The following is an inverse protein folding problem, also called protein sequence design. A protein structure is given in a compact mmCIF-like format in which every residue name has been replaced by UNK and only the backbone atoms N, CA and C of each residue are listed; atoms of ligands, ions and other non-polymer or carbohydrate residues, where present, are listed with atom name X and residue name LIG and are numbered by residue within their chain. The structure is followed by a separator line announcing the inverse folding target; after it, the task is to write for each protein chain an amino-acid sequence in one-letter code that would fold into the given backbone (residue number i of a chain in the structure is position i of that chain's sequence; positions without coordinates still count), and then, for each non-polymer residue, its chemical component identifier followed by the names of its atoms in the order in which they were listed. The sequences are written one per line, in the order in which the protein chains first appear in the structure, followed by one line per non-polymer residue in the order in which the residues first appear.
data_IF_204936731412
#
_entry.id   IF_204936731412
#
_cell.length_a   1.000
_cell.length_b   1.000
_cell.length_c   1.000
_cell.angle_alpha   90.00
_cell.angle_beta   90.00
_cell.angle_gamma   90.00
#
_symmetry.space_group_name_H-M   'P 1'
#
loop_
_entity.id
_entity.type
_entity.pdbx_description
1 polymer ?
#
# COMPACT_ATOMS: atom_id res chain seq x y z
N UNK A 1 -3.51 -6.71 26.54
CA UNK A 1 -3.97 -7.03 25.25
C UNK A 1 -5.62 -7.13 25.01
N UNK A 2 -6.29 -6.89 25.98
CA UNK A 2 -7.89 -6.99 26.12
C UNK A 2 -8.28 -5.50 25.68
N UNK A 3 -7.12 -4.38 25.24
CA UNK A 3 -8.13 -3.35 24.20
C UNK A 3 -7.24 -3.21 22.71
N UNK A 4 -7.04 -4.10 22.70
CA UNK A 4 -6.02 -3.87 20.96
C UNK A 4 -7.58 -5.10 20.16
N UNK A 5 -7.21 -4.53 18.57
CA UNK A 5 -7.47 -5.28 17.98
C UNK A 5 -7.23 -6.24 17.32
N UNK A 6 -7.90 -7.78 17.48
CA UNK A 6 -6.96 -8.85 17.19
C UNK A 6 -5.84 -8.80 15.81
N UNK A 7 -6.47 -8.36 15.00
CA UNK A 7 -5.33 -7.64 13.72
C UNK A 7 -5.13 -6.03 13.58
N UNK A 8 -3.83 -5.94 13.60
CA UNK A 8 -3.56 -4.39 13.52
C UNK A 8 -3.44 -4.17 12.32
N UNK A 9 -3.64 -4.69 11.35
CA UNK A 9 -3.97 -4.05 9.81
C UNK A 9 -4.20 -5.47 9.23
N UNK A 10 -5.49 -5.70 7.90
CA UNK A 10 -6.06 -6.80 7.41
C UNK A 10 -5.59 -6.60 5.45
N UNK A 11 -4.70 -6.73 5.09
CA UNK A 11 -4.46 -6.09 3.47
C UNK A 11 -5.47 -7.41 2.55
N UNK A 12 -5.53 -7.15 1.38
CA UNK A 12 -5.97 -7.79 0.39
C UNK A 12 -5.34 -9.23 0.00
N UNK A 13 -3.74 -9.51 0.39
CA UNK A 13 -3.11 -10.44 0.55
C UNK A 13 -3.66 -11.61 1.07
N UNK A 14 -4.01 -10.94 2.87
CA UNK A 14 -4.33 -12.15 3.83
C UNK A 14 -5.71 -12.16 3.60
N UNK A 15 -6.69 -11.75 2.79
CA UNK A 15 -7.83 -12.07 2.27
C UNK A 15 -8.22 -13.19 1.40
N UNK A 16 -7.01 -12.73 0.24
CA UNK A 16 -6.55 -13.68 -0.47
C UNK A 16 -6.05 -14.90 -0.27
N UNK A 17 -5.53 -14.77 0.52
CA UNK A 17 -4.91 -16.07 1.54
C UNK A 17 -6.23 -17.21 1.93
N UNK A 18 -6.99 -16.47 2.38
CA UNK A 18 -8.00 -17.33 3.35
C UNK A 18 -8.92 -17.99 2.83
N UNK A 19 -9.22 -17.03 1.63
CA UNK A 19 -10.03 -17.83 0.66
C UNK A 19 -9.63 -18.63 -0.35
N UNK A 20 -8.61 -18.29 -0.91
CA UNK A 20 -7.40 -19.74 -1.16
C UNK A 20 -7.55 -21.12 -0.78
N UNK A 21 -7.19 -20.80 0.56
CA UNK A 21 -7.39 -22.01 1.83
C UNK A 21 -8.52 -22.56 1.69
N UNK A 22 -9.93 -21.70 1.71
CA UNK A 22 -11.22 -22.09 1.92
C UNK A 22 -11.60 -23.11 0.41
N UNK A 23 -11.10 -22.52 -0.39
CA UNK A 23 -11.56 -22.58 -2.01
C UNK A 23 -10.82 -24.48 -1.94
N UNK A 24 -9.82 -24.57 -1.72
CA UNK A 24 -9.24 -25.87 -1.46
C UNK A 24 -9.46 -27.18 -0.70
N UNK A 25 -9.74 -26.70 0.67
CA UNK A 25 -9.92 -27.55 1.92
C UNK A 25 -11.35 -27.75 1.77
N UNK A 26 -12.40 -26.52 1.82
CA UNK A 26 -13.68 -26.21 2.37
C UNK A 26 -14.42 -26.88 0.89
N UNK A 27 -15.08 -28.13 0.67
CA UNK A 27 -16.14 -28.35 -0.74
C UNK A 27 -17.23 -27.60 -0.23
N UNK A 28 -17.94 -27.42 0.81
CA UNK A 28 -19.06 -26.72 0.99
C UNK A 28 -18.91 -25.15 1.00
N UNK A 29 -17.60 -24.44 0.96
CA UNK A 29 -17.07 -23.14 0.31
C UNK A 29 -17.28 -23.64 -1.01
N UNK A 30 -16.26 -24.01 -1.48
CA UNK A 30 -15.59 -23.90 -2.77
C UNK A 30 -17.19 -23.95 -3.72
N UNK A 31 -18.25 -25.10 -3.29
CA UNK A 31 -19.33 -25.63 -4.72
C UNK A 31 -20.47 -23.87 -3.83
N UNK A 32 -20.41 -23.51 -2.40
CA UNK A 32 -21.09 -22.42 -2.52
C UNK A 32 -20.61 -21.20 -3.78
N UNK A 33 -19.18 -20.41 -3.35
CA UNK A 33 -18.49 -19.74 -3.85
C UNK A 33 -18.84 -19.93 -5.74
N UNK A 34 -18.40 -20.91 -6.05
CA UNK A 34 -18.67 -21.38 -7.75
C UNK A 34 -20.26 -21.31 -8.00
N UNK A 35 -21.23 -21.55 -7.32
CA UNK A 35 -22.58 -21.45 -6.91
C UNK A 35 -22.97 -20.20 -7.43
N UNK A 36 -22.39 -19.51 -6.38
CA UNK A 36 -22.66 -17.57 -6.52
C UNK A 36 -22.16 -16.96 -7.61
N UNK A 37 -20.93 -17.51 -8.28
CA UNK A 37 -20.23 -16.57 -9.17
C UNK A 37 -20.71 -17.58 -10.94
N UNK A 38 -21.73 -18.53 -10.34
CA UNK A 38 -22.70 -18.48 -11.97
C UNK A 38 -23.84 -18.44 -11.99
N UNK A 39 -24.19 -17.73 -10.60
CA UNK A 39 -25.48 -17.62 -10.30
C UNK A 39 -26.80 -18.82 -10.72
N UNK A 40 -26.16 -20.05 -10.62
CA UNK A 40 -26.93 -21.50 -10.15
C UNK A 40 -26.41 -22.26 -9.81
N UNK A 41 -26.97 -22.98 -8.57
CA UNK A 41 -26.39 -24.15 -8.31
C UNK A 41 -25.72 -25.24 -8.97
N UNK A 42 -24.55 -25.04 -8.50
CA UNK A 42 -23.35 -26.49 -9.27
C UNK A 42 -22.91 -27.08 -8.46
N UNK A 43 -22.60 -28.64 -8.72
CA UNK A 43 -22.02 -29.74 -8.40
C UNK A 43 -21.03 -29.47 -8.71
N UNK A 44 -19.57 -29.24 -8.02
CA UNK A 44 -18.14 -28.99 -8.62
C UNK A 44 -17.63 -29.91 -7.95
N UNK A 45 -16.20 -30.22 -8.88
CA UNK A 45 -14.48 -30.88 -8.43
C UNK A 45 -13.83 -29.68 -8.38
N UNK A 46 -12.94 -29.35 -7.31
CA UNK A 46 -11.90 -28.56 -7.52
C UNK A 46 -11.04 -29.19 -8.54
N UNK A 47 -9.96 -28.70 -9.25
CA UNK A 47 -8.88 -28.62 -9.80
C UNK A 47 -8.07 -28.13 -9.05
N UNK A 48 -8.17 -27.39 -8.77
CA UNK A 48 -6.78 -26.35 -7.77
C UNK A 48 -7.34 -24.79 -8.12
N UNK A 49 -6.84 -24.28 -6.86
CA UNK A 49 -6.77 -22.40 -7.02
C UNK A 49 -5.47 -22.37 -6.77
N UNK A 50 -5.22 -20.79 -7.31
CA UNK A 50 -4.30 -20.11 -7.53
C UNK A 50 -4.03 -18.99 -6.82
N UNK A 51 -2.96 -18.68 -6.28
CA UNK A 51 -2.57 -16.95 -6.52
C UNK A 51 -1.95 -16.12 -7.15
N UNK A 52 -1.93 -14.87 -6.74
CA UNK A 52 -0.88 -14.04 -7.42
C UNK A 52 -0.60 -14.92 -9.59
N UNK A 53 -1.00 -15.09 -10.09
CA UNK A 53 -1.26 -15.29 -11.28
C UNK A 53 -0.70 -14.22 -12.38
N UNK A 54 0.61 -14.63 -12.56
CA UNK A 54 0.92 -13.01 -13.29
C UNK A 54 0.90 -13.65 -14.99
N UNK A 55 0.65 -12.89 -15.46
CA UNK A 55 0.92 -12.77 -17.22
C UNK A 55 1.50 -11.52 -17.17
N UNK A 56 2.71 -11.39 -18.48
CA UNK A 56 4.11 -10.60 -18.49
C UNK A 56 3.08 -9.61 -19.41
N UNK A 57 2.19 -9.60 -20.01
CA UNK A 57 1.42 -8.24 -20.72
C UNK A 57 -0.05 -8.46 -20.25
N UNK A 58 -0.71 -8.62 -19.76
CA UNK A 58 -1.88 -9.05 -19.34
C UNK A 58 -1.69 -8.47 -17.25
N UNK A 59 -0.79 -8.66 -16.52
CA UNK A 59 -0.85 -8.64 -15.67
C UNK A 59 -1.04 -9.57 -14.91
N UNK A 60 -1.74 -9.50 -13.62
CA UNK A 60 -1.67 -10.60 -12.45
C UNK A 60 -3.56 -11.02 -12.26
N UNK A 61 -3.66 -11.50 -12.02
CA UNK A 61 -5.19 -12.39 -11.12
C UNK A 61 -4.59 -12.46 -9.62
N UNK A 62 -5.33 -11.64 -8.92
CA UNK A 62 -5.02 -12.16 -7.38
C UNK A 62 -5.58 -13.22 -6.85
N UNK A 63 -6.57 -14.24 -7.56
CA UNK A 63 -6.97 -15.61 -7.40
C UNK A 63 -7.75 -16.06 -8.81
N UNK A 64 -7.12 -17.59 -8.80
CA UNK A 64 -7.80 -18.19 -9.85
C UNK A 64 -8.23 -19.81 -9.49
N UNK A 65 -9.24 -19.74 -9.50
CA UNK A 65 -9.90 -21.57 -9.36
C UNK A 65 -10.57 -22.10 -10.92
N UNK A 66 -9.84 -23.42 -10.49
CA UNK A 66 -10.21 -24.12 -11.88
C UNK A 66 -11.06 -25.50 -11.41
N UNK A 67 -11.84 -25.58 -11.95
CA UNK A 67 -13.40 -27.04 -11.20
C UNK A 67 -13.56 -27.64 -12.70
N UNK A 68 -14.15 -28.61 -12.25
CA UNK A 68 -14.99 -29.00 -13.48
C UNK A 68 -16.27 -29.22 -12.73
N UNK A 69 -17.37 -29.10 -13.77
CA UNK A 69 -19.07 -28.84 -13.63
C UNK A 69 -19.84 -30.62 -14.18
N UNK A 70 -20.54 -31.10 -13.81
CA UNK A 70 -21.22 -32.10 -13.75
C UNK A 70 -20.74 -32.57 -15.29
N UNK A 71 -20.80 -31.56 -16.31
CA UNK A 71 -20.67 -31.85 -17.39
C UNK A 71 -19.16 -32.40 -18.00
N UNK A 72 -18.62 -32.72 -17.16
CA UNK A 72 -16.90 -33.34 -17.28
C UNK A 72 -16.37 -31.91 -17.99
N UNK A 73 -16.54 -30.75 -17.74
CA UNK A 73 -16.20 -29.36 -18.86
C UNK A 73 -15.03 -29.15 -17.56
N UNK A 74 -13.91 -28.58 -17.81
CA UNK A 74 -12.76 -27.63 -16.94
C UNK A 74 -13.59 -26.18 -17.41
N UNK A 75 -13.64 -25.25 -16.22
CA UNK A 75 -14.04 -24.12 -15.86
C UNK A 75 -12.95 -23.28 -15.38
N UNK A 76 -13.09 -22.24 -15.09
CA UNK A 76 -11.93 -21.03 -14.44
C UNK A 76 -13.26 -20.00 -13.77
N UNK A 77 -13.07 -19.42 -12.66
CA UNK A 77 -13.17 -18.22 -12.01
C UNK A 77 -12.09 -17.33 -12.02
N UNK A 78 -11.70 -16.23 -12.55
CA UNK A 78 -10.62 -15.04 -12.19
C UNK A 78 -10.73 -13.84 -11.43
N UNK A 79 -10.69 -14.09 -10.08
CA UNK A 79 -10.95 -13.40 -9.56
C UNK A 79 -10.31 -12.22 -8.73
N UNK A 80 -10.91 -10.78 -8.83
CA UNK A 80 -10.02 -9.79 -8.56
C UNK A 80 -10.65 -9.31 -7.36
N UNK A 81 -9.82 -9.58 -6.23
CA UNK A 81 -9.42 -8.78 -4.72
C UNK A 81 -9.85 -7.34 -4.06
N UNK A 82 -10.17 -6.74 -4.11
CA UNK A 82 -10.10 -5.44 -3.45
C UNK A 82 -10.62 -5.12 -2.08
N UNK A 83 -10.13 -4.41 -1.07
CA UNK A 83 -10.91 -3.84 -0.06
C UNK A 83 -10.75 -2.66 -0.15
N UNK A 84 -9.87 -1.63 -0.41
CA UNK A 84 -10.03 -0.06 -0.64
C UNK A 84 -9.18 0.64 -1.55
N UNK A 85 -7.97 -0.01 -2.33
CA UNK A 85 -7.53 0.37 -3.40
C UNK A 85 -8.35 0.71 -4.62
N UNK A 86 -8.07 2.14 -4.85
CA UNK A 86 -8.80 2.34 -6.38
C UNK A 86 -8.73 1.64 -7.45
N UNK A 87 -10.04 1.38 -8.19
CA UNK A 87 -9.38 0.01 -9.13
C UNK A 87 -8.77 0.81 -10.39
N UNK A 88 -8.03 0.18 -10.83
CA UNK A 88 -7.21 0.78 -12.12
C UNK A 88 -7.96 0.54 -13.32
N UNK A 89 -7.53 1.54 -14.26
CA UNK A 89 -8.73 1.52 -15.32
C UNK A 89 -8.06 0.38 -16.27
N UNK A 90 -9.76 -0.09 -17.13
CA UNK A 90 -9.28 -1.06 -17.66
C UNK A 90 -9.57 -2.59 -17.23
N UNK A 91 -9.33 -2.24 -15.56
CA UNK A 91 -8.54 -3.76 -15.01
C UNK A 91 -9.30 -4.83 -15.33
N UNK A 92 -11.03 -4.89 -15.12
CA UNK A 92 -11.88 -5.49 -15.73
C UNK A 92 -11.90 -6.12 -17.41
N UNK A 93 -11.38 -5.14 -18.11
CA UNK A 93 -10.93 -5.63 -19.69
C UNK A 93 -9.77 -6.68 -19.45
N UNK A 94 -8.76 -6.36 -18.52
CA UNK A 94 -7.13 -7.44 -19.04
C UNK A 94 -7.65 -8.51 -18.37
N UNK A 95 -8.97 -8.93 -16.89
CA UNK A 95 -9.26 -10.04 -16.51
C UNK A 95 -9.55 -10.69 -17.44
N UNK A 96 -10.90 -10.18 -18.40
CA UNK A 96 -11.60 -11.16 -19.66
C UNK A 96 -10.59 -11.50 -20.88
N UNK A 97 -10.04 -10.74 -21.20
CA UNK A 97 -8.43 -11.03 -22.52
C UNK A 97 -7.56 -12.18 -21.76
N UNK A 98 -7.60 -12.14 -20.00
CA UNK A 98 -6.66 -13.33 -19.98
C UNK A 98 -7.53 -14.55 -19.73
N UNK A 99 -9.00 -14.33 -18.90
CA UNK A 99 -10.20 -15.71 -19.53
C UNK A 99 -9.94 -16.06 -21.06
N UNK A 100 -9.99 -14.67 -21.95
CA UNK A 100 -9.79 -15.78 -23.33
C UNK A 100 -8.63 -16.18 -24.15
N UNK A 101 -7.24 -15.71 -23.22
CA UNK A 101 -5.98 -16.50 -23.37
C UNK A 101 -5.98 -17.50 -23.18
N UNK A 102 -6.47 -18.24 -21.29
CA UNK A 102 -6.71 -19.47 -21.02
C UNK A 102 -7.22 -20.31 -21.97
N UNK A 103 -8.25 -20.20 -22.41
CA UNK A 103 -9.70 -20.82 -23.92
C UNK A 103 -8.61 -21.31 -24.56
N UNK A 104 -7.84 -20.39 -25.77
CA UNK A 104 -7.04 -20.14 -26.28
C UNK A 104 -5.70 -21.22 -25.91
N UNK A 105 -5.54 -21.17 -24.88
CA UNK A 105 -4.11 -22.17 -24.29
C UNK A 105 -4.59 -23.86 -23.50
N UNK A 106 -6.19 -23.86 -24.37
CA UNK A 106 -7.03 -25.43 -23.42
C UNK A 106 -6.50 -25.40 -22.53
N UNK A 107 -6.29 -23.95 -21.49
CA UNK A 107 -6.28 -24.01 -19.91
C UNK A 107 -7.68 -24.34 -19.08
N UNK A 108 -8.87 -24.18 -19.87
CA UNK A 108 -9.92 -24.42 -19.44
C UNK A 108 -10.64 -24.12 -20.81
N UNK A 109 -12.39 -24.06 -20.81
CA UNK A 109 -13.06 -24.35 -22.24
C UNK A 109 -13.86 -23.03 -21.96
N UNK A 110 -14.48 -22.67 -20.17
CA UNK A 110 -15.52 -21.29 -20.08
C UNK A 110 -14.57 -20.67 -18.69
N UNK A 111 -14.61 -19.60 -18.79
CA UNK A 111 -14.54 -18.50 -17.57
C UNK A 111 -15.17 -17.43 -17.13
N UNK A 112 -15.24 -17.13 -15.65
CA UNK A 112 -16.04 -15.86 -15.42
C UNK A 112 -15.08 -15.20 -15.08
N UNK A 113 -15.20 -13.76 -15.00
CA UNK A 113 -14.68 -12.94 -14.33
C UNK A 113 -15.16 -12.31 -13.07
N UNK A 114 -14.71 -12.47 -11.26
CA UNK A 114 -15.24 -12.00 -10.63
C UNK A 114 -14.66 -10.79 -10.14
N UNK A 115 -15.44 -9.90 -9.32
CA UNK A 115 -14.99 -9.12 -8.77
C UNK A 115 -15.29 -9.08 -6.89
N UNK A 116 -14.01 -9.41 -6.10
CA UNK A 116 -14.40 -9.77 -4.86
C UNK A 116 -14.13 -8.49 -3.76
N UNK A 117 -14.70 -7.95 -3.42
CA UNK A 117 -14.89 -6.43 -2.52
C UNK A 117 -16.20 -6.19 -1.44
N UNK A 118 -15.02 -5.20 -0.13
CA UNK A 118 -16.97 -5.06 0.66
C UNK A 118 -17.96 -4.95 -0.42
N UNK A 119 -19.08 -4.91 -0.10
CA UNK A 119 -20.49 -4.38 -0.74
C UNK A 119 -19.83 -2.84 -1.13
N UNK A 120 -19.57 -1.94 -0.04
CA UNK A 120 -19.32 -0.58 -0.19
C UNK A 120 -18.40 -0.42 -1.45
N UNK A 121 -17.38 -1.03 -1.79
CA UNK A 121 -16.30 -1.07 -2.56
C UNK A 121 -16.89 -1.38 -4.06
N UNK A 122 -18.21 -2.18 -4.20
CA UNK A 122 -19.05 -2.52 -5.19
C UNK A 122 -19.76 -2.23 -5.71
N UNK A 123 -20.55 -1.53 -4.59
CA UNK A 123 -21.27 -0.40 -5.25
C UNK A 123 -21.24 0.89 -5.82
N UNK A 124 -20.01 1.21 -5.92
CA UNK A 124 -18.87 2.18 -6.66
C UNK A 124 -18.50 1.86 -7.80
N UNK A 125 -18.05 0.52 -8.15
CA UNK A 125 -17.46 0.12 -8.98
C UNK A 125 -17.99 0.21 -10.43
N UNK A 126 -17.24 0.83 -11.29
CA UNK A 126 -17.67 0.92 -12.85
C UNK A 126 -16.58 0.06 -13.20
N UNK A 127 -15.58 -0.71 -13.31
CA UNK A 127 -14.82 -1.87 -13.66
C UNK A 127 -15.91 -2.95 -14.36
N UNK A 128 -15.93 -3.49 -15.67
CA UNK A 128 -17.03 -4.54 -15.68
C UNK A 128 -16.34 -5.63 -15.50
N UNK A 129 -16.69 -6.38 -14.75
CA UNK A 129 -16.94 -7.49 -14.30
C UNK A 129 -17.96 -8.57 -14.52
N UNK A 130 -18.11 -10.24 -15.12
CA UNK A 130 -19.03 -11.09 -15.19
C UNK A 130 -19.70 -11.10 -14.09
N UNK A 131 -19.13 -11.33 -12.36
CA UNK A 131 -20.35 -11.08 -11.40
C UNK A 131 -19.58 -10.39 -10.55
N UNK A 132 -20.25 -9.83 -9.18
CA UNK A 132 -19.79 -9.20 -8.01
C UNK A 132 -19.84 -10.30 -6.75
N UNK A 133 -18.97 -10.33 -5.90
CA UNK A 133 -19.46 -11.43 -4.97
C UNK A 133 -18.94 -10.60 -3.69
N UNK A 134 -19.38 -10.44 -2.86
CA UNK A 134 -19.39 -9.32 -1.11
C UNK A 134 -18.39 -9.66 0.02
N UNK A 135 -17.83 -9.51 0.20
CA UNK A 135 -16.89 -10.00 1.79
C UNK A 135 -18.46 -10.11 2.70
N UNK A 136 -19.33 -9.38 2.59
CA UNK A 136 -20.60 -9.82 3.06
C UNK A 136 -20.96 -10.80 2.69
N UNK A 137 -21.24 -11.46 1.62
CA UNK A 137 -22.01 -12.76 1.36
C UNK A 137 -21.22 -13.73 1.97
N UNK A 138 -19.72 -13.92 1.90
CA UNK A 138 -18.46 -14.60 3.18
C UNK A 138 -19.78 -14.89 4.21
N UNK A 139 -19.51 -13.71 4.47
CA UNK A 139 -19.53 -13.54 5.68
C UNK A 139 -20.65 -14.18 6.53
N UNK A 140 -21.82 -14.00 5.45
CA UNK A 140 -22.81 -14.90 5.50
C UNK A 140 -23.12 -16.09 6.00
N UNK A 141 -22.47 -16.05 4.77
CA UNK A 141 -22.15 -18.42 4.75
C UNK A 141 -21.25 -18.94 6.07
N UNK A 142 -20.07 -18.16 6.08
CA UNK A 142 -19.62 -18.34 7.44
C UNK A 142 -20.49 -18.00 9.04
N UNK A 143 -21.18 -17.42 8.74
CA UNK A 143 -22.06 -17.39 10.43
C UNK A 143 -23.25 -18.31 10.03
N UNK A 144 -23.69 -18.89 8.74
CA UNK A 144 -24.83 -20.22 9.18
C UNK A 144 -23.63 -21.67 9.61
N UNK A 145 -22.59 -21.81 9.49
CA UNK A 145 -22.16 -22.48 10.39
C UNK A 145 -21.83 -22.66 11.65
N UNK A 146 -21.62 -23.47 12.45
CA UNK A 146 -21.85 -23.49 14.37
C UNK A 146 -20.49 -23.97 14.64
N UNK A 147 -19.52 -23.78 14.18
CA UNK A 147 -18.01 -24.09 14.38
C UNK A 147 -17.10 -22.76 14.74
N UNK A 148 -16.05 -23.06 15.36
CA UNK A 148 -15.33 -21.78 15.93
C UNK A 148 -14.49 -21.08 14.89
N UNK A 149 -14.01 -21.95 13.55
CA UNK A 149 -13.07 -21.72 12.67
C UNK A 149 -14.09 -20.43 11.31
N UNK A 150 -15.47 -21.55 11.32
CA UNK A 150 -16.00 -20.08 10.48
C UNK A 150 -16.36 -19.23 11.38
N UNK A 151 -16.44 -18.82 12.86
CA UNK A 151 -16.83 -17.78 13.83
C UNK A 151 -15.57 -16.76 13.32
N UNK A 152 -14.19 -17.58 13.43
CA UNK A 152 -12.93 -16.82 13.39
C UNK A 152 -12.87 -15.86 11.78
N UNK A 153 -13.34 -16.83 11.04
CA UNK A 153 -12.95 -15.98 9.37
C UNK A 153 -14.07 -15.20 9.35
N UNK A 154 -15.39 -15.04 9.49
CA UNK A 154 -16.44 -14.16 9.55
C UNK A 154 -16.00 -13.19 10.68
N UNK A 155 -15.54 -13.39 11.86
CA UNK A 155 -14.90 -12.19 12.51
C UNK A 155 -13.51 -11.36 11.96
N UNK A 156 -12.77 -12.41 10.74
CA UNK A 156 -11.30 -11.43 10.17
C UNK A 156 -12.41 -10.39 9.03
N UNK A 157 -13.07 -11.33 8.33
CA UNK A 157 -13.99 -10.59 7.19
C UNK A 157 -14.57 -8.84 7.73
N UNK A 158 -14.83 -9.43 8.80
CA UNK A 158 -15.85 -8.41 9.18
C UNK A 158 -14.55 -6.72 9.52
N UNK A 159 -13.85 -7.60 10.28
CA UNK A 159 -12.68 -6.58 9.93
C UNK A 159 -11.78 -5.50 8.83
N UNK A 160 -11.60 -6.92 8.15
CA UNK A 160 -11.50 -6.24 6.98
C UNK A 160 -12.56 -5.31 6.24
N UNK A 161 -13.67 -5.21 6.07
CA UNK A 161 -14.52 -4.58 6.07
C UNK A 161 -14.60 -3.17 6.84
N UNK A 162 -14.42 -3.34 7.97
CA UNK A 162 -14.55 -2.21 8.48
C UNK A 162 -13.11 -1.01 8.63
N UNK A 163 -12.06 -1.58 8.05
CA UNK A 163 -10.82 -0.69 7.36
C UNK A 163 -11.47 -0.12 6.06
N UNK A 164 -11.79 -0.94 5.37
CA UNK A 164 -12.46 0.08 4.21
C UNK A 164 -13.15 0.95 4.72
N UNK A 165 -14.40 1.19 6.01
CA UNK A 165 -15.13 1.65 6.64
C UNK A 165 -14.09 2.82 6.98
N UNK A 166 -13.63 2.99 7.64
CA UNK A 166 -12.39 4.02 8.48
C UNK A 166 -11.31 4.55 7.38
N UNK A 167 -10.66 3.91 6.39
CA UNK A 167 -9.50 4.38 5.90
C UNK A 167 -8.29 4.17 6.99
N UNK A 168 -7.16 4.37 6.25
CA UNK A 168 -6.01 4.23 7.41
C UNK A 168 -6.25 5.93 7.79
N UNK A 169 -5.94 4.82 9.37
CA UNK A 169 -5.51 6.06 10.66
C UNK A 169 -4.33 5.60 11.27
N UNK A 170 -3.75 6.85 11.12
CA UNK A 170 -1.85 6.94 11.95
C UNK A 170 -2.76 6.79 13.04
N UNK A 171 -2.10 6.05 14.20
CA UNK A 171 -2.29 6.06 15.47
C UNK A 171 -1.11 7.23 15.91
N UNK A 172 -1.76 8.44 16.34
CA UNK A 172 -0.79 9.00 16.95
C UNK A 172 -0.24 9.00 18.06
N UNK A 173 1.49 9.02 17.57
CA UNK A 173 2.59 8.74 18.69
C UNK A 173 2.72 9.92 19.57
N UNK A 174 2.47 10.32 20.97
CA UNK A 174 2.47 11.59 21.57
C UNK A 174 4.37 12.11 21.36
N UNK A 175 5.23 10.47 21.79
CA UNK A 175 6.54 11.08 21.73
C UNK A 175 6.94 11.48 20.29
N UNK A 176 6.63 11.16 19.34
CA UNK A 176 6.82 11.64 18.01
C UNK A 176 6.55 12.75 17.55
N UNK A 177 5.31 13.35 17.80
CA UNK A 177 4.58 14.53 17.82
C UNK A 177 5.13 15.53 18.26
N UNK A 178 6.22 15.32 19.64
CA UNK A 178 6.77 16.35 20.51
C UNK A 178 7.82 16.52 20.24
N UNK A 179 8.87 15.42 19.82
CA UNK A 179 10.16 15.52 19.33
C UNK A 179 9.69 16.48 18.22
N UNK A 180 8.55 16.37 17.28
CA UNK A 180 8.77 16.82 15.56
C UNK A 180 8.76 18.35 15.99
N UNK A 181 7.97 18.69 17.53
CA UNK A 181 7.48 19.99 17.41
C UNK A 181 8.20 20.59 18.24
N UNK A 182 9.59 20.14 19.12
CA UNK A 182 10.39 20.81 19.32
C UNK A 182 11.46 20.71 17.92
N UNK A 183 11.75 19.98 17.08
CA UNK A 183 12.56 19.94 16.27
C UNK A 183 12.15 21.46 15.52
N UNK A 184 10.68 21.10 14.85
CA UNK A 184 10.30 22.47 14.13
C UNK A 184 10.37 23.62 14.96
N UNK A 185 10.45 24.11 16.22
CA UNK A 185 10.43 24.83 16.78
C UNK A 185 11.86 25.28 17.39
N UNK A 186 12.59 24.26 17.36
CA UNK A 186 13.80 25.17 17.11
C UNK A 186 14.40 25.42 15.77
N UNK A 187 14.48 25.06 14.81
CA UNK A 187 14.16 25.55 13.07
C UNK A 187 13.90 26.78 13.00
N UNK A 188 12.47 26.77 13.51
CA UNK A 188 11.95 27.81 12.96
C UNK A 188 12.63 29.43 13.99
N UNK A 189 12.68 29.22 15.16
CA UNK A 189 13.94 30.21 15.96
C UNK A 189 14.86 30.33 15.67
N UNK A 190 15.83 29.63 15.10
CA UNK A 190 17.36 29.75 14.67
C UNK A 190 17.55 29.63 13.76
N UNK A 191 16.76 29.24 12.47
CA UNK A 191 17.34 28.91 11.15
C UNK A 191 15.78 29.06 10.15
N UNK A 192 15.41 30.65 10.99
CA UNK A 192 13.63 30.78 9.98
C UNK A 192 14.10 31.09 8.73
N UNK A 193 15.31 30.97 8.03
CA UNK A 193 15.48 30.85 6.09
C UNK A 193 15.49 29.60 5.77
N UNK A 194 15.15 28.40 6.45
CA UNK A 194 14.86 27.54 6.43
C UNK A 194 13.67 26.93 6.11
N UNK A 195 12.64 28.02 6.78
CA UNK A 195 11.52 27.68 6.57
C UNK A 195 10.86 26.67 6.89
N UNK A 196 10.76 26.13 7.82
CA UNK A 196 10.24 24.08 8.44
C UNK A 196 8.91 24.52 8.09
N UNK A 197 8.30 23.10 8.10
CA UNK A 197 6.97 22.76 8.02
C UNK A 197 5.84 23.22 9.75
N UNK A 198 5.12 23.25 9.07
CA UNK A 198 4.31 23.52 10.60
C UNK A 198 4.00 21.97 11.10
N UNK A 199 4.63 21.59 12.58
CA UNK A 199 4.07 20.75 13.37
C UNK A 199 2.62 20.21 13.57
N UNK A 200 2.51 18.96 13.53
CA UNK A 200 1.24 18.53 13.31
C UNK A 200 1.15 16.43 13.93
N UNK A 201 0.29 15.92 13.91
CA UNK A 201 0.70 15.00 14.90
C UNK A 201 0.95 13.98 14.20
N UNK A 202 2.41 13.07 14.72
CA UNK A 202 2.52 11.83 14.27
C UNK A 202 2.47 10.78 14.17
N UNK A 203 2.70 9.65 13.31
CA UNK A 203 2.67 8.43 13.82
C UNK A 203 4.06 7.67 14.23
N UNK A 204 3.66 6.83 14.82
CA UNK A 204 5.38 6.21 15.19
C UNK A 204 6.20 5.92 14.20
N UNK A 205 7.51 5.91 14.03
CA UNK A 205 8.11 5.76 12.89
C UNK A 205 8.34 7.08 12.07
N UNK A 206 7.26 7.96 12.03
CA UNK A 206 7.40 9.29 10.94
C UNK A 206 8.81 9.59 11.46
N UNK A 207 10.15 10.03 10.55
CA UNK A 207 11.31 10.32 10.42
C UNK A 207 11.65 11.69 9.61
N UNK A 208 10.92 11.87 8.96
CA UNK A 208 11.15 13.39 7.91
C UNK A 208 10.64 14.47 8.63
N UNK A 209 11.89 15.31 8.60
CA UNK A 209 11.31 16.64 8.56
C UNK A 209 11.62 17.27 7.25
N UNK A 210 10.75 18.44 6.87
CA UNK A 210 10.49 18.98 5.36
C UNK A 210 10.30 20.86 6.01
N UNK A 211 11.81 21.44 5.01
CA UNK A 211 11.89 22.61 4.95
C UNK A 211 12.03 23.40 3.88
N UNK A 212 10.91 24.45 3.57
CA UNK A 212 10.86 24.70 2.31
C UNK A 212 11.00 26.03 1.77
N UNK A 213 12.98 26.22 1.80
CA UNK A 213 13.53 27.48 1.81
C UNK A 213 13.54 28.73 0.69
N UNK A 214 12.95 27.96 -0.26
CA UNK A 214 12.02 28.77 -1.17
C UNK A 214 10.95 29.25 -1.30
N UNK A 215 10.11 30.77 -1.26
CA UNK A 215 8.69 30.60 -0.86
C UNK A 215 8.20 29.81 -2.16
N UNK A 216 6.90 30.15 -1.89
CA UNK A 216 6.32 29.41 -2.98
C UNK A 216 6.51 28.07 -4.33
N UNK A 217 8.10 27.93 -4.03
CA UNK A 217 8.57 26.99 -4.36
C UNK A 217 8.51 25.24 -3.90
N UNK A 218 7.26 24.54 -4.13
CA UNK A 218 7.13 23.15 -3.49
C UNK A 218 7.88 21.79 -3.96
N UNK A 219 8.49 22.15 -5.57
CA UNK A 219 8.66 21.30 -6.16
C UNK A 219 10.34 21.07 -5.82
N UNK A 220 10.98 21.75 -4.64
CA UNK A 220 12.10 21.75 -4.01
C UNK A 220 12.19 22.11 -2.91
N UNK A 221 12.49 20.92 -1.90
CA UNK A 221 12.43 20.88 -0.97
C UNK A 221 13.67 20.50 -0.06
N UNK A 222 14.10 20.87 1.51
CA UNK A 222 15.36 20.05 1.82
C UNK A 222 14.23 19.27 2.84
N UNK A 223 14.87 17.93 3.11
CA UNK A 223 14.04 17.21 3.96
C UNK A 223 15.45 16.39 4.99
N UNK A 224 15.34 16.08 6.16
CA UNK A 224 16.39 15.73 7.21
C UNK A 224 15.52 14.36 6.92
N UNK A 225 15.65 13.39 6.97
CA UNK A 225 15.26 12.05 7.05
C UNK A 225 16.28 11.28 7.54
N UNK A 226 15.56 11.25 9.44
CA UNK A 226 16.45 10.71 10.43
C UNK A 226 17.26 9.22 10.64
N UNK A 227 15.84 8.73 10.28
CA UNK A 227 16.50 6.95 10.37
C UNK A 227 17.26 6.54 9.03
N UNK A 228 17.01 7.14 7.86
CA UNK A 228 17.78 7.60 6.62
C UNK A 228 19.20 8.05 6.78
N UNK A 229 19.37 8.74 7.89
CA UNK A 229 21.19 9.48 8.33
C UNK A 229 21.17 10.57 7.03
N UNK A 230 20.34 10.76 6.70
CA UNK A 230 20.33 11.92 5.34
C UNK A 230 19.57 13.46 5.63
N UNK A 231 20.14 13.93 4.99
CA UNK A 231 19.77 15.40 4.34
C UNK A 231 19.91 15.63 3.20
N UNK A 232 18.61 16.02 2.49
CA UNK A 232 18.38 15.88 0.98
C UNK A 232 17.32 17.29 0.54
N UNK A 233 18.25 17.32 -0.35
CA UNK A 233 17.30 18.37 -1.45
C UNK A 233 16.34 17.13 -2.53
N UNK A 234 15.09 17.40 -2.42
CA UNK A 234 14.30 16.90 -3.68
C UNK A 234 13.77 17.80 -4.62
N UNK A 235 13.97 17.40 -5.75
CA UNK A 235 13.09 18.35 -6.73
C UNK A 235 12.64 17.44 -7.72
N UNK A 236 11.24 17.89 -7.13
CA UNK A 236 10.13 16.87 -7.71
C UNK A 236 9.68 17.35 -9.29
N UNK A 237 9.97 16.12 -9.81
CA UNK A 237 9.46 16.46 -11.43
C UNK A 237 10.42 17.04 -12.28
N UNK A 238 11.55 16.95 -11.40
CA UNK A 238 12.86 17.80 -12.20
C UNK A 238 13.47 16.92 -12.97
N UNK A 239 13.60 15.65 -13.05
CA UNK A 239 14.54 14.56 -13.93
C UNK A 239 15.49 15.05 -14.62
N UNK A 240 14.99 15.79 -15.86
CA UNK A 240 15.75 16.21 -16.87
C UNK A 240 16.32 17.33 -16.49
N UNK A 241 16.41 17.97 -15.50
CA UNK A 241 17.15 19.01 -14.88
C UNK A 241 18.64 18.34 -14.44
N UNK A 242 18.69 16.89 -14.30
CA UNK A 242 19.97 16.05 -13.85
C UNK A 242 20.94 16.40 -14.13
N UNK A 243 21.91 16.43 -15.14
CA UNK A 243 22.94 17.35 -15.45
C UNK A 243 22.96 18.62 -14.68
N UNK A 244 22.62 19.40 -14.78
CA UNK A 244 22.12 20.81 -14.32
C UNK A 244 22.66 21.14 -13.39
N UNK A 245 21.78 20.06 -12.18
CA UNK A 245 21.63 19.94 -10.90
C UNK A 245 22.89 19.36 -10.62
N UNK A 246 23.61 18.37 -10.99
CA UNK A 246 24.96 17.86 -10.57
C UNK A 246 25.97 19.03 -11.15
N UNK A 247 26.02 19.34 -12.01
CA UNK A 247 27.28 20.94 -12.10
C UNK A 247 26.91 21.65 -11.19
N UNK A 248 25.45 22.15 -10.65
CA UNK A 248 25.20 23.03 -9.37
C UNK A 248 25.95 22.35 -8.13
N UNK A 249 25.93 21.28 -7.73
CA UNK A 249 26.87 20.65 -6.91
C UNK A 249 27.86 20.23 -7.04
N UNK A 250 28.82 20.07 -7.97
CA UNK A 250 29.88 20.01 -8.26
C UNK A 250 30.76 20.61 -7.48
N UNK A 251 30.67 21.71 -7.40
CA UNK A 251 31.67 22.91 -6.76
C UNK A 251 31.26 23.11 -5.38
N UNK A 252 30.45 22.22 -4.72
CA UNK A 252 30.59 22.14 -2.98
C UNK A 252 31.71 21.24 -2.38
N UNK A 253 32.94 21.65 -1.99
CA UNK A 253 33.94 21.13 -1.81
C UNK A 253 33.88 20.46 -0.62
N UNK A 254 33.13 21.08 0.26
CA UNK A 254 33.52 21.19 1.70
C UNK A 254 32.23 19.71 2.19
N UNK A 255 31.70 19.21 1.31
CA UNK A 255 30.59 17.76 1.52
C UNK A 255 30.98 17.01 0.90
N UNK A 256 30.57 16.09 1.22
CA UNK A 256 30.15 14.72 0.78
C UNK A 256 28.90 14.81 -0.23
N UNK A 257 28.36 14.94 -1.29
CA UNK A 257 27.37 14.39 -1.84
C UNK A 257 26.73 13.92 -2.96
N UNK A 258 25.60 12.92 -3.00
CA UNK A 258 25.31 11.93 -3.34
C UNK A 258 24.41 12.42 -4.59
N UNK A 259 24.60 12.62 -5.48
CA UNK A 259 23.22 13.38 -6.51
C UNK A 259 22.53 11.75 -7.31
N UNK A 260 20.79 11.94 -7.11
CA UNK A 260 20.69 10.49 -7.96
C UNK A 260 19.12 10.59 -8.57
N UNK A 261 18.86 9.95 -9.73
CA UNK A 261 17.75 10.38 -9.99
C UNK A 261 16.84 9.30 -9.02
N UNK A 262 15.17 9.36 -8.56
CA UNK A 262 14.93 8.86 -7.68
C UNK A 262 13.31 8.98 -8.18
N UNK A 263 12.73 7.96 -9.40
CA UNK A 263 11.48 7.99 -9.96
C UNK A 263 11.90 9.67 -11.36
N UNK A 264 10.64 10.12 -11.23
CA UNK A 264 10.54 11.53 -11.33
C UNK A 264 11.36 12.97 -11.00
N UNK A 265 11.59 12.86 -9.50
CA UNK A 265 12.48 13.40 -8.88
C UNK A 265 13.70 13.02 -9.17
N UNK A 266 14.85 14.52 -8.62
CA UNK A 266 16.17 14.42 -8.62
C UNK A 266 16.58 14.26 -6.87
N UNK A 267 17.69 14.12 -6.51
CA UNK A 267 17.93 14.17 -5.03
C UNK A 267 19.51 14.35 -4.97
N UNK A 268 19.79 14.87 -3.95
CA UNK A 268 21.26 15.40 -4.17
C UNK A 268 21.24 15.77 -2.25
N UNK A 269 22.24 14.46 -1.75
CA UNK A 269 21.84 13.91 -0.40
C UNK A 269 23.14 14.22 -0.07
N UNK A 270 23.59 14.68 1.67
CA UNK A 270 24.62 14.78 2.78
C UNK A 270 24.23 13.55 3.71
N UNK A 271 25.18 12.84 3.80
CA UNK A 271 25.59 11.99 5.08
C UNK A 271 25.02 13.13 6.43
N UNK A 272 24.20 12.45 7.52
CA UNK A 272 23.43 13.27 8.81
C UNK A 272 24.20 12.35 9.71
N UNK A 273 24.28 12.75 10.62
CA UNK A 273 24.45 12.14 12.20
C UNK A 273 23.32 10.84 12.40
N UNK A 274 23.34 9.93 13.27
CA UNK A 274 22.58 8.96 13.70
C UNK A 274 21.97 9.37 15.07
N UNK A 275 20.83 9.21 15.15
CA UNK A 275 19.71 9.84 15.60
C UNK A 275 18.68 9.12 16.23
N UNK A 276 18.71 7.85 17.07
CA UNK A 276 17.70 7.07 17.96
C UNK A 276 16.62 7.54 18.26
N UNK A 277 15.35 7.97 17.50
CA UNK A 277 13.69 8.29 17.89
C UNK A 277 13.33 7.17 18.81
N UNK A 278 13.61 6.14 18.77
CA UNK A 278 13.05 5.59 19.41
C UNK A 278 13.45 5.54 20.76
N UNK A 279 14.60 5.89 21.30
CA UNK A 279 14.71 5.52 22.69
C UNK A 279 15.04 7.34 23.23
N UNK A 280 15.34 8.34 22.41
CA UNK A 280 16.08 9.83 22.45
C UNK A 280 14.72 10.85 22.29
N UNK A 281 14.98 11.72 23.37
CA UNK A 281 14.27 12.78 23.39
C UNK A 281 14.86 14.29 22.05
N UNK A 282 14.53 15.01 22.12
CA UNK A 282 14.65 16.32 21.66
C UNK A 282 16.44 16.77 22.18
N UNK A 283 15.86 17.00 23.13
CA UNK A 283 17.21 17.69 24.32
C UNK A 283 18.33 16.56 24.27
N UNK A 284 18.61 15.22 24.53
CA UNK A 284 19.35 14.34 24.19
C UNK A 284 20.27 14.34 22.95
N UNK A 285 19.38 14.92 22.02
CA UNK A 285 19.94 14.77 20.43
C UNK A 285 20.01 16.40 19.97
N UNK A 286 20.40 17.35 20.87
CA UNK A 286 20.48 18.46 20.42
C UNK A 286 20.87 18.65 19.73
N UNK A 287 22.40 18.28 19.50
CA UNK A 287 24.11 18.18 19.00
C UNK A 287 23.97 17.82 17.92
N UNK A 288 23.55 16.12 17.26
CA UNK A 288 23.17 16.10 16.17
C UNK A 288 22.24 16.59 15.22
N UNK A 289 20.99 17.21 15.79
CA UNK A 289 19.55 18.20 15.23
C UNK A 289 20.65 19.47 14.84
N UNK A 290 21.25 19.88 15.79
CA UNK A 290 22.24 20.89 15.06
C UNK A 290 23.39 21.08 13.65
N UNK A 291 24.01 19.57 13.99
CA UNK A 291 24.81 19.49 12.73
C UNK A 291 24.22 19.23 11.50
N UNK A 292 22.52 18.27 11.49
CA UNK A 292 21.80 18.05 10.54
C UNK A 292 20.99 19.30 9.92
N UNK A 293 20.82 19.83 10.64
CA UNK A 293 20.91 21.83 10.37
C UNK A 293 21.63 22.61 9.93
N UNK A 294 22.94 22.49 10.44
CA UNK A 294 24.05 23.04 9.77
C UNK A 294 24.04 22.30 8.41
N UNK A 295 23.50 21.42 7.88
CA UNK A 295 24.07 21.10 7.15
C UNK A 295 22.64 21.00 5.79
N UNK A 296 21.53 21.58 6.10
CA UNK A 296 20.75 21.67 5.50
C UNK A 296 20.58 23.22 5.12
N UNK A 297 20.94 24.30 5.83
CA UNK A 297 21.28 25.42 5.71
C UNK A 297 22.61 25.67 4.70
N UNK A 298 23.61 24.74 4.45
CA UNK A 298 24.67 24.71 3.80
C UNK A 298 24.21 24.24 2.19
N UNK A 299 23.67 23.45 1.82
CA UNK A 299 22.34 23.02 1.16
C UNK A 299 21.42 23.83 0.34
N UNK A 300 20.85 24.94 1.09
CA UNK A 300 19.74 25.74 1.29
C UNK A 300 20.98 26.51 0.01
N UNK A 301 22.09 27.13 0.83
CA UNK A 301 23.25 27.96 -0.28
C UNK A 301 22.98 28.26 -1.66
N UNK A 302 22.65 26.45 -1.96
CA UNK A 302 22.93 26.57 -3.56
C UNK A 302 21.81 26.06 -3.95
N UNK A 303 20.83 26.22 -3.64
CA UNK A 303 19.10 26.55 -4.12
C UNK A 303 18.68 28.36 -4.84
#
# INVERSE_FOLDING_TARGET
MDQLNTYLNITERDVDLLVLEELLVSKPFANWFVSEAARQPLSIKIIGAWHSVSDAMLGESDLIIKFTSEACVTEAILIENKIDAVAQIEQGYRYKMRGEKGIAQDEWARFTTCLFAPQRYLDRNTEPYDVEISYEQVIAFFQLQDDARSQYRAGFLKEAVEKNRRGYQSIVCPKMTDFAADYLGFVARNHPELNPEIAKPRAAGHDWVHFYPIPHQKDVVIVHQIRGQQVKIIYHGQHERFDEIVTRFDEVSDMQLTVKKSGKSVTVAAQAPYIDLACNTFGEVELQIKQAVSIATVLKSYL
#
